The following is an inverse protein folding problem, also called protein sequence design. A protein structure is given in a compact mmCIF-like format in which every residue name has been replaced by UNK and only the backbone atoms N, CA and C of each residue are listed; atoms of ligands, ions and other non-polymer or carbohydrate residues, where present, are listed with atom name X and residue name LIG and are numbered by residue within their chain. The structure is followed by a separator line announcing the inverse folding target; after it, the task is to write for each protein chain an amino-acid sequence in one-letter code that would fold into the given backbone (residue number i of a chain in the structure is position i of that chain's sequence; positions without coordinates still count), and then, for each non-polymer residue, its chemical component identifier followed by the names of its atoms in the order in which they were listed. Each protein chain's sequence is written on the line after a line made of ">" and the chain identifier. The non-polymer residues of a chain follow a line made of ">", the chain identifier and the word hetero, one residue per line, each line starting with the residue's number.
data_IF_647016884506
#
_entry.id   IF_647016884506
#
_cell.length_a   1.000
_cell.length_b   1.000
_cell.length_c   1.000
_cell.angle_alpha   90.00
_cell.angle_beta   90.00
_cell.angle_gamma   90.00
#
_symmetry.space_group_name_H-M   'P 1'
#
loop_
_entity.id
_entity.type
_entity.pdbx_description
1 polymer ?
#
# COMPACT_ATOMS: atom_id res chain seq x y z
N UNK A 1 14.60 -46.74 16.64
CA UNK A 1 13.81 -45.74 15.65
C UNK A 1 14.97 -44.64 15.78
N UNK A 2 15.68 -44.10 15.00
CA UNK A 2 16.18 -42.79 15.42
C UNK A 2 16.16 -41.82 13.98
N UNK A 3 15.74 -40.59 14.59
CA UNK A 3 15.11 -39.95 13.76
C UNK A 3 16.20 -39.14 13.60
N UNK A 4 16.28 -39.21 11.73
CA UNK A 4 17.27 -38.33 11.35
C UNK A 4 16.34 -37.19 10.76
N UNK A 5 16.31 -36.51 11.38
CA UNK A 5 14.86 -35.10 10.29
C UNK A 5 16.43 -34.05 10.24
N UNK A 6 16.82 -34.68 8.75
CA UNK A 6 17.88 -33.61 8.04
C UNK A 6 17.02 -32.58 7.60
N UNK A 7 17.06 -31.39 8.33
CA UNK A 7 16.20 -29.85 7.88
C UNK A 7 17.45 -29.52 6.76
N UNK A 8 17.17 -29.99 5.47
CA UNK A 8 17.52 -29.13 4.25
C UNK A 8 17.20 -27.71 4.54
N UNK A 9 18.12 -27.03 5.05
CA UNK A 9 17.81 -25.62 5.31
C UNK A 9 18.03 -24.90 3.68
N UNK A 10 16.97 -24.81 3.00
CA UNK A 10 16.71 -23.85 2.12
C UNK A 10 18.02 -22.94 2.29
N UNK A 11 19.32 -22.64 1.32
CA UNK A 11 20.04 -21.93 1.56
C UNK A 11 19.48 -20.58 0.38
N UNK A 12 18.85 -19.69 0.83
CA UNK A 12 17.87 -18.75 0.38
C UNK A 12 19.24 -17.68 -0.15
N UNK A 13 20.01 -17.69 -1.30
CA UNK A 13 20.74 -16.81 -1.51
C UNK A 13 20.06 -15.46 -1.73
N UNK A 14 21.04 -14.37 -0.57
CA UNK A 14 20.69 -13.26 -0.33
C UNK A 14 20.49 -12.39 -1.90
N UNK A 15 18.94 -12.08 -1.83
CA UNK A 15 18.76 -11.08 -3.18
C UNK A 15 19.84 -9.88 -3.44
N UNK A 16 19.82 -9.36 -4.34
CA UNK A 16 21.08 -8.07 -4.47
C UNK A 16 20.14 -6.94 -4.17
N UNK A 17 21.03 -6.01 -3.24
CA UNK A 17 20.52 -5.00 -2.43
C UNK A 17 19.62 -3.98 -3.43
N UNK A 18 18.82 -3.64 -3.42
CA UNK A 18 18.28 -2.38 -4.49
C UNK A 18 18.83 -1.21 -3.91
N UNK A 19 19.80 -0.59 -2.90
CA UNK A 19 20.44 0.15 -3.07
C UNK A 19 21.49 -0.05 -2.95
N UNK A 20 22.85 0.78 -2.97
CA UNK A 20 23.57 1.11 -2.10
C UNK A 20 24.11 2.20 -1.65
N UNK A 21 24.82 2.20 -0.66
CA UNK A 21 24.98 3.26 0.31
C UNK A 21 26.53 3.55 0.05
N UNK A 22 26.98 4.69 -0.46
CA UNK A 22 28.36 5.26 -0.75
C UNK A 22 29.19 5.72 0.40
N UNK A 23 28.59 6.37 1.11
CA UNK A 23 28.81 7.35 2.32
C UNK A 23 27.65 7.44 3.15
N UNK A 24 28.44 7.09 4.70
CA UNK A 24 27.55 6.87 5.82
C UNK A 24 27.22 8.12 6.15
N UNK A 25 27.86 9.25 5.91
CA UNK A 25 27.53 10.66 6.47
C UNK A 25 27.12 12.02 5.47
N UNK A 26 25.74 11.92 5.38
CA UNK A 26 25.20 12.83 4.29
C UNK A 26 25.49 14.21 5.08
N UNK A 27 25.34 15.26 4.62
CA UNK A 27 25.41 16.59 4.69
C UNK A 27 23.64 16.41 4.97
N UNK A 28 23.36 17.78 6.00
CA UNK A 28 21.48 18.00 5.95
C UNK A 28 20.84 17.76 4.56
N UNK A 29 22.05 19.13 3.72
CA UNK A 29 21.35 19.51 2.61
C UNK A 29 21.61 18.14 1.37
N UNK A 30 22.22 17.21 1.43
CA UNK A 30 22.23 15.68 0.91
C UNK A 30 20.89 15.39 1.15
N UNK A 31 20.97 14.70 2.53
CA UNK A 31 19.81 14.59 3.25
C UNK A 31 18.28 14.78 2.47
N UNK A 32 18.12 16.11 2.39
CA UNK A 32 16.94 16.64 2.24
C UNK A 32 16.90 16.53 0.35
N UNK A 33 17.99 16.81 0.09
CA UNK A 33 17.71 16.27 -1.53
C UNK A 33 17.18 14.50 -1.87
N UNK A 34 18.04 13.41 -1.21
CA UNK A 34 17.23 12.20 -1.31
C UNK A 34 15.74 12.14 -0.71
N UNK A 35 15.65 12.77 0.03
CA UNK A 35 13.91 13.29 0.28
C UNK A 35 13.32 13.25 -0.37
N UNK A 36 13.32 14.20 -1.16
CA UNK A 36 12.93 15.11 -2.05
C UNK A 36 12.22 14.44 -3.10
N UNK A 37 14.07 13.48 -3.83
CA UNK A 37 13.47 12.49 -4.73
C UNK A 37 12.78 11.28 -4.34
N UNK A 38 12.81 10.85 -3.47
CA UNK A 38 12.30 9.62 -2.79
C UNK A 38 10.63 9.72 -2.77
N UNK A 39 10.37 11.33 -2.25
CA UNK A 39 8.88 11.87 -2.41
C UNK A 39 8.24 11.96 -3.17
N UNK A 40 8.67 12.35 -4.34
CA UNK A 40 8.45 12.71 -5.72
C UNK A 40 8.20 11.57 -6.51
N UNK A 41 9.33 10.56 -6.29
CA UNK A 41 9.08 9.16 -6.77
C UNK A 41 7.97 8.75 -6.16
N UNK A 42 7.59 8.45 -5.19
CA UNK A 42 6.31 7.68 -4.83
C UNK A 42 5.00 8.14 -5.05
N UNK A 43 5.09 9.55 -6.02
CA UNK A 43 4.03 9.52 -6.30
C UNK A 43 3.01 9.91 -4.81
N UNK A 44 3.49 11.16 -4.42
CA UNK A 44 2.89 11.73 -3.60
C UNK A 44 1.45 11.61 -3.74
N UNK A 45 1.03 11.56 -2.10
CA UNK A 45 -1.04 11.85 -1.86
C UNK A 45 -1.79 12.59 -2.66
N UNK A 46 -1.74 12.30 -4.20
CA UNK A 46 -2.28 13.68 -4.39
C UNK A 46 -3.67 13.33 -3.71
N UNK A 47 -4.31 15.16 -3.35
CA UNK A 47 -5.42 14.84 -2.71
C UNK A 47 -6.21 14.96 -3.91
N UNK A 48 -7.18 13.99 -4.18
CA UNK A 48 -8.19 13.02 -4.87
C UNK A 48 -9.15 13.73 -4.79
N UNK A 49 -9.27 14.80 -4.69
CA UNK A 49 -10.36 16.29 -4.74
C UNK A 49 -11.65 15.06 -4.00
N UNK A 50 -12.95 15.52 -3.83
CA UNK A 50 -14.12 15.08 -3.73
C UNK A 50 -14.04 13.67 -4.45
N UNK A 51 -14.05 12.64 -3.36
CA UNK A 51 -14.33 11.58 -4.50
C UNK A 51 -15.72 11.50 -4.74
N UNK A 52 -16.02 11.18 -6.03
CA UNK A 52 -16.93 10.61 -6.72
C UNK A 52 -17.61 9.66 -6.51
N UNK A 53 -19.16 9.59 -5.36
CA UNK A 53 -19.40 8.63 -5.12
C UNK A 53 -19.41 7.44 -5.61
N UNK A 54 -18.89 6.40 -5.17
CA UNK A 54 -18.59 4.95 -6.22
C UNK A 54 -19.63 4.30 -4.66
N UNK A 55 -20.78 4.08 -5.38
CA UNK A 55 -21.40 2.73 -4.05
C UNK A 55 -21.01 1.26 -5.43
N UNK A 56 -20.34 1.08 -6.34
CA UNK A 56 -20.23 -0.01 -6.19
C UNK A 56 -19.28 -1.29 -5.91
N UNK A 57 -18.85 -2.09 -5.56
CA UNK A 57 -18.92 -3.35 -4.95
C UNK A 57 -18.37 -2.68 -3.34
N UNK A 58 -19.30 -2.17 -3.12
CA UNK A 58 -19.02 -2.02 -1.15
C UNK A 58 -18.40 -3.72 -0.23
N UNK A 59 -18.32 -4.00 0.18
CA UNK A 59 -18.73 -4.97 1.25
C UNK A 59 -19.68 -5.67 2.29
N UNK A 60 -20.41 -4.06 2.59
CA UNK A 60 -21.23 -4.06 3.03
C UNK A 60 -22.36 -4.33 2.22
N UNK A 61 -22.64 -4.26 0.76
CA UNK A 61 -23.95 -4.66 0.42
C UNK A 61 -23.95 -6.06 -0.02
N UNK A 62 -23.17 -6.78 0.17
CA UNK A 62 -22.89 -7.97 0.28
C UNK A 62 -23.47 -8.89 1.27
N UNK A 63 -23.98 -8.28 2.47
CA UNK A 63 -24.53 -8.81 3.62
C UNK A 63 -26.08 -7.96 3.73
N UNK A 64 -26.17 -6.57 3.37
CA UNK A 64 -27.10 -5.61 2.95
C UNK A 64 -27.80 -5.25 1.70
N UNK A 65 -29.43 -6.36 1.39
CA UNK A 65 -29.58 -6.22 0.24
C UNK A 65 -30.09 -4.45 0.90
N UNK A 66 -29.86 -3.81 0.07
CA UNK A 66 -30.45 -2.19 -0.34
C UNK A 66 -31.24 -2.59 -0.96
N UNK A 67 -32.76 -2.14 0.12
CA UNK A 67 -33.67 -1.89 -0.72
C UNK A 67 -33.99 -0.31 -1.00
N UNK A 68 -33.76 -0.73 -2.52
CA UNK A 68 -33.29 0.30 -3.02
C UNK A 68 -34.07 0.04 -4.96
N UNK A 69 -35.04 0.54 -5.15
CA UNK A 69 -35.45 0.60 -6.38
C UNK A 69 -34.68 0.55 -7.35
N UNK A 70 -34.61 -0.01 -8.76
CA UNK A 70 -33.62 -0.29 -9.59
C UNK A 70 -33.38 1.56 -10.42
N UNK A 71 -33.40 2.19 -9.75
CA UNK A 71 -32.73 3.93 -10.18
C UNK A 71 -32.27 4.51 -8.75
N UNK A 72 -32.43 4.05 -7.39
CA UNK A 72 -32.02 5.13 -6.39
C UNK A 72 -31.00 4.87 -5.59
N UNK A 73 -29.97 5.80 -5.83
CA UNK A 73 -28.61 6.22 -5.04
C UNK A 73 -29.32 6.09 -3.31
N UNK A 74 -29.01 5.41 -2.22
CA UNK A 74 -29.43 5.47 -0.95
C UNK A 74 -29.15 6.75 -0.64
N UNK A 75 -29.42 7.72 -0.66
CA UNK A 75 -29.43 9.13 0.14
C UNK A 75 -29.13 9.09 1.42
N UNK A 76 -28.13 8.80 2.06
CA UNK A 76 -27.73 8.66 3.43
C UNK A 76 -26.92 10.08 4.09
N UNK A 77 -28.30 10.53 4.02
CA UNK A 77 -28.08 11.96 4.48
C UNK A 77 -27.20 11.88 5.19
N UNK A 78 -25.81 13.20 4.78
CA UNK A 78 -25.41 13.73 6.05
C UNK A 78 -25.46 14.54 6.69
N UNK A 79 -26.25 15.13 8.23
CA UNK A 79 -25.49 16.46 8.58
C UNK A 79 -24.47 15.87 9.36
#
# INVERSE_FOLDING_TARGET
>A
MSDDVTSAGSQEQPARPFLTIVDGKPTDAELAALVGVFAAASGGTADTGPQIRNDWGRPVDMFRVNWGQPGSFTNRGGW
#
